data_IF_223435549886
#
_entry.id   IF_223435549886
#
_cell.length_a   1.000
_cell.length_b   1.000
_cell.length_c   1.000
_cell.angle_alpha   90.00
_cell.angle_beta   90.00
_cell.angle_gamma   90.00
#
_symmetry.space_group_name_H-M   'P 1'
#
loop_
_entity.id
_entity.type
_entity.pdbx_description
1 polymer ?
#
# COMPACT_ATOMS: atom_id res chain seq x y z
N UNK A 1 1.31 24.99 -21.62
CA UNK A 1 1.24 26.53 -21.21
C UNK A 1 2.53 27.09 -20.09
N UNK A 2 3.15 26.80 -19.38
CA UNK A 2 3.55 27.01 -17.85
C UNK A 2 2.83 28.29 -17.10
N UNK A 3 2.40 28.32 -16.10
CA UNK A 3 1.84 28.80 -14.92
C UNK A 3 2.61 29.49 -14.01
N UNK A 4 2.88 30.70 -14.68
CA UNK A 4 4.18 31.55 -13.61
C UNK A 4 3.47 32.59 -12.68
N UNK A 5 4.42 32.25 -11.24
CA UNK A 5 3.70 32.53 -9.84
C UNK A 5 3.30 31.64 -9.02
N UNK A 6 4.30 30.63 -8.53
CA UNK A 6 4.60 30.18 -6.88
C UNK A 6 5.84 30.40 -6.26
N UNK A 7 5.57 30.87 -5.18
CA UNK A 7 6.70 31.03 -4.65
C UNK A 7 7.69 30.14 -4.32
N UNK A 8 8.65 30.19 -5.26
CA UNK A 8 9.67 29.25 -4.74
C UNK A 8 10.09 29.23 -3.08
N UNK A 9 9.45 28.93 -1.94
CA UNK A 9 10.21 28.27 -0.68
C UNK A 9 9.09 27.43 -0.46
N UNK A 10 9.85 25.87 -1.20
CA UNK A 10 8.40 24.75 -0.92
C UNK A 10 9.18 24.73 0.62
N UNK A 11 8.68 24.29 1.48
CA UNK A 11 8.54 23.54 2.50
C UNK A 11 9.09 22.29 2.68
N UNK A 12 10.14 21.50 3.43
CA UNK A 12 10.60 20.09 3.20
C UNK A 12 9.27 19.11 2.85
N UNK A 13 8.57 19.19 3.95
CA UNK A 13 6.99 18.77 3.22
C UNK A 13 6.36 19.07 2.38
N UNK A 14 6.09 20.11 1.07
CA UNK A 14 5.99 20.38 -0.02
C UNK A 14 7.28 19.46 -1.24
N UNK A 15 8.10 19.68 -0.78
CA UNK A 15 9.20 18.92 -1.67
C UNK A 15 9.08 17.33 -1.76
N UNK A 16 8.34 16.65 -0.83
CA UNK A 16 8.16 15.50 -0.59
C UNK A 16 7.03 14.86 -1.42
N UNK A 17 6.19 15.70 -1.39
CA UNK A 17 4.59 15.39 -2.32
C UNK A 17 4.70 15.85 -3.49
N UNK A 18 5.83 16.87 -4.02
CA UNK A 18 6.13 16.96 -5.27
C UNK A 18 6.68 15.69 -5.66
N UNK A 19 8.27 15.35 -5.27
CA UNK A 19 8.67 13.91 -5.62
C UNK A 19 7.45 13.19 -5.51
N UNK A 20 7.21 12.41 -4.79
CA UNK A 20 6.08 11.88 -4.54
C UNK A 20 5.48 11.60 -5.98
N UNK A 21 4.44 12.84 -6.12
CA UNK A 21 3.74 13.08 -7.70
C UNK A 21 4.12 13.04 -8.59
N UNK A 22 5.75 13.22 -8.91
CA UNK A 22 6.56 12.96 -9.93
C UNK A 22 6.72 11.83 -10.05
N UNK A 23 7.03 10.69 -8.93
CA UNK A 23 7.28 9.06 -8.95
C UNK A 23 5.66 8.34 -9.31
N UNK A 24 4.46 9.21 -9.18
CA UNK A 24 3.05 8.20 -9.22
C UNK A 24 2.99 7.89 -10.80
N UNK A 25 2.51 6.89 -11.11
CA UNK A 25 2.14 6.90 -13.09
C UNK A 25 0.63 7.88 -13.08
N UNK A 26 0.74 8.61 -14.29
CA UNK A 26 -0.25 9.31 -14.56
C UNK A 26 -1.03 8.48 -15.60
N UNK A 27 -2.38 8.79 -15.01
CA UNK A 27 -3.39 7.51 -15.90
C UNK A 27 -3.43 8.00 -16.82
N UNK A 28 -3.16 9.25 -17.02
CA UNK A 28 -3.10 9.40 -19.09
C UNK A 28 -1.99 8.67 -20.16
N UNK A 29 -0.82 8.43 -19.51
CA UNK A 29 -0.27 7.38 -20.12
C UNK A 29 -1.48 6.47 -20.33
N UNK A 30 -2.01 5.33 -20.39
CA UNK A 30 -3.14 4.89 -20.73
C UNK A 30 -3.99 5.24 -21.20
N UNK A 31 -4.22 6.59 -21.98
CA UNK A 31 -5.78 6.89 -22.84
C UNK A 31 -5.05 6.39 -24.14
N UNK A 32 -5.77 5.56 -25.12
CA UNK A 32 -5.86 4.87 -26.37
C UNK A 32 -5.07 3.60 -26.55
N UNK A 33 -4.15 3.77 -25.56
CA UNK A 33 -3.13 2.62 -25.72
C UNK A 33 -3.35 1.07 -24.90
N UNK A 34 -4.00 1.61 -23.50
CA UNK A 34 -4.06 0.60 -22.69
C UNK A 34 -5.69 0.42 -22.27
N UNK A 35 -6.70 1.95 -22.61
CA UNK A 35 -7.89 1.71 -21.91
C UNK A 35 -8.51 2.24 -23.09
N UNK A 36 -9.80 2.61 -23.28
CA UNK A 36 -10.39 3.73 -24.34
C UNK A 36 -10.34 5.06 -23.52
N UNK A 37 -9.87 6.15 -24.18
CA UNK A 37 -9.81 7.41 -23.56
C UNK A 37 -10.88 7.93 -22.83
N UNK A 38 -12.18 7.38 -23.20
CA UNK A 38 -13.17 7.68 -22.65
C UNK A 38 -12.95 6.93 -21.06
N UNK A 39 -12.75 6.58 -20.72
CA UNK A 39 -12.74 5.23 -19.59
C UNK A 39 -11.78 6.44 -18.60
N UNK A 40 -10.17 6.05 -19.21
CA UNK A 40 -9.66 7.06 -18.58
C UNK A 40 -10.27 8.60 -17.93
N UNK A 41 -10.70 9.57 -19.14
CA UNK A 41 -11.50 10.37 -19.17
C UNK A 41 -12.51 10.69 -18.05
N UNK A 42 -13.05 9.32 -17.55
CA UNK A 42 -13.94 8.96 -16.98
C UNK A 42 -13.77 9.43 -15.04
N UNK A 43 -12.13 7.93 -15.13
CA UNK A 43 -11.63 8.19 -13.71
C UNK A 43 -11.07 9.13 -13.56
N UNK A 44 -10.36 9.80 -13.68
CA UNK A 44 -9.83 11.40 -13.75
C UNK A 44 -11.14 12.16 -13.04
N UNK A 45 -12.00 12.29 -14.13
CA UNK A 45 -13.18 13.05 -13.30
C UNK A 45 -13.62 12.97 -11.89
N UNK A 46 -14.21 11.47 -11.74
CA UNK A 46 -14.17 11.15 -10.63
C UNK A 46 -13.44 11.57 -9.63
N UNK A 47 -12.08 11.20 -9.83
CA UNK A 47 -10.88 11.97 -9.00
C UNK A 47 -11.01 13.43 -8.78
N UNK A 48 -11.13 13.83 -9.69
CA UNK A 48 -11.56 15.96 -9.82
C UNK A 48 -12.55 15.40 -8.66
N UNK A 49 -13.92 15.42 -8.91
CA UNK A 49 -15.11 15.82 -8.39
C UNK A 49 -14.85 14.95 -6.67
N UNK A 50 -14.54 13.93 -6.34
CA UNK A 50 -13.50 13.59 -4.97
C UNK A 50 -12.62 14.52 -4.63
N UNK A 51 -12.33 14.71 -4.86
CA UNK A 51 -10.83 16.34 -4.39
C UNK A 51 -11.52 17.07 -4.00
N UNK A 52 -12.52 17.64 -4.27
CA UNK A 52 -13.91 18.59 -4.16
C UNK A 52 -14.81 18.30 -2.93
N UNK A 53 -14.88 16.62 -2.45
CA UNK A 53 -15.99 15.90 -1.61
C UNK A 53 -15.57 16.69 -0.32
N UNK A 54 -16.48 16.53 0.99
CA UNK A 54 -16.01 16.68 2.49
C UNK A 54 -15.24 15.53 2.66
N UNK A 55 -15.37 14.39 2.00
CA UNK A 55 -15.15 13.34 2.04
C UNK A 55 -13.38 13.62 2.22
N UNK A 56 -12.94 14.19 1.07
CA UNK A 56 -11.26 14.47 0.66
C UNK A 56 -10.94 15.59 1.58
N UNK A 57 -11.37 16.37 2.41
CA UNK A 57 -11.39 17.86 2.16
C UNK A 57 -11.37 17.76 4.33
N UNK A 58 -11.46 16.60 4.82
CA UNK A 58 -10.85 16.97 6.45
C UNK A 58 -9.71 17.77 6.90
N UNK A 59 -9.91 18.89 7.40
CA UNK A 59 -8.92 19.78 7.86
C UNK A 59 -8.87 19.14 9.60
N UNK A 60 -7.50 18.72 9.32
CA UNK A 60 -6.21 17.81 10.07
C UNK A 60 -6.03 16.99 10.12
N UNK A 61 -6.20 15.76 8.86
CA UNK A 61 -5.35 14.93 8.42
C UNK A 61 -4.35 15.14 8.08
N UNK A 62 -2.83 15.37 8.86
CA UNK A 62 -1.49 15.12 8.46
C UNK A 62 -1.27 14.62 7.33
N UNK A 63 -1.02 15.36 5.82
CA UNK A 63 -0.41 14.52 5.01
C UNK A 63 0.57 13.84 5.11
N UNK A 64 0.91 13.02 6.80
CA UNK A 64 2.58 12.17 6.87
C UNK A 64 2.40 10.48 6.56
N UNK A 65 1.02 10.40 5.66
CA UNK A 65 0.78 9.28 5.12
C UNK A 65 2.00 9.20 3.70
N UNK A 66 1.75 9.96 3.32
CA UNK A 66 2.98 10.25 2.22
C UNK A 66 4.50 10.65 2.47
N UNK A 67 4.75 10.66 3.10
CA UNK A 67 5.93 10.63 4.14
C UNK A 67 6.30 9.18 4.98
N UNK A 68 5.20 8.46 5.22
CA UNK A 68 5.15 6.78 4.99
C UNK A 68 5.59 6.23 3.86
N UNK A 69 4.79 6.81 2.68
CA UNK A 69 5.00 6.29 0.80
C UNK A 69 6.62 5.98 1.00
N UNK A 70 6.54 7.58 0.80
CA UNK A 70 8.64 7.73 0.47
C UNK A 70 8.98 6.92 1.31
N UNK A 71 9.02 6.76 2.12
CA UNK A 71 9.76 6.15 3.88
C UNK A 71 10.12 4.58 3.34
N UNK A 72 8.97 4.20 2.88
CA UNK A 72 8.62 2.55 2.59
C UNK A 72 8.88 2.27 1.77
N UNK A 73 9.20 3.03 0.14
CA UNK A 73 9.43 2.88 -0.86
C UNK A 73 11.03 3.17 -1.03
N UNK A 74 11.40 4.19 -0.33
CA UNK A 74 13.14 4.26 -0.54
C UNK A 74 14.23 3.61 0.78
N UNK A 75 13.25 2.83 2.15
CA UNK A 75 14.15 2.09 2.65
C UNK A 75 13.64 -0.08 2.57
N UNK A 76 12.46 0.28 1.62
CA UNK A 76 12.38 -1.36 1.49
C UNK A 76 13.00 -1.82 0.44
N UNK A 77 13.75 -1.45 -0.57
CA UNK A 77 14.38 -0.93 -1.69
C UNK A 77 15.88 -1.07 -1.68
N UNK A 78 16.29 -0.53 -0.49
CA UNK A 78 17.46 -0.15 -0.11
C UNK A 78 17.92 -1.02 1.39
N UNK A 79 17.29 -1.32 1.83
CA UNK A 79 17.33 -2.13 2.75
C UNK A 79 17.08 -3.26 2.62
N UNK A 80 17.76 -4.68 3.16
CA UNK A 80 17.12 -6.27 3.33
C UNK A 80 16.20 -6.28 3.74
N UNK A 81 15.56 -5.84 4.25
CA UNK A 81 14.20 -5.82 5.37
C UNK A 81 13.91 -7.16 5.39
N UNK A 82 13.36 -7.89 4.47
CA UNK A 82 13.16 -9.13 4.23
C UNK A 82 13.78 -10.43 4.54
N UNK A 83 15.13 -10.24 4.35
CA UNK A 83 16.10 -11.12 4.46
C UNK A 83 16.34 -11.78 3.05
N UNK A 84 16.05 -10.94 2.00
CA UNK A 84 15.95 -11.77 0.55
C UNK A 84 17.98 -12.39 0.12
N UNK A 85 18.48 -11.21 0.57
CA UNK A 85 19.46 -11.99 0.04
C UNK A 85 20.23 -13.04 1.03
N UNK A 86 19.68 -13.42 2.57
CA UNK A 86 19.96 -14.57 3.00
C UNK A 86 18.87 -15.53 2.79
N UNK A 87 17.45 -15.45 2.02
CA UNK A 87 17.01 -16.25 1.91
C UNK A 87 17.60 -17.10 0.74
N UNK A 88 17.90 -16.45 -0.84
CA UNK A 88 17.63 -16.19 -2.10
C UNK A 88 18.85 -16.23 -2.47
N UNK A 89 19.96 -15.58 -1.78
CA UNK A 89 20.80 -15.01 -2.84
C UNK A 89 21.43 -15.92 -3.74
N UNK A 90 21.36 -17.37 -3.33
CA UNK A 90 21.88 -18.47 -3.92
C UNK A 90 21.33 -18.75 -5.26
N UNK A 91 20.51 -17.87 -5.10
CA UNK A 91 19.28 -18.69 -6.21
C UNK A 91 19.70 -17.62 -7.69
N UNK A 92 20.34 -17.50 -8.79
CA UNK A 92 20.69 -17.14 -9.98
C UNK A 92 19.73 -16.24 -10.73
N UNK A 93 18.44 -16.50 -10.51
CA UNK A 93 17.42 -15.99 -11.16
C UNK A 93 15.74 -15.32 -9.79
N UNK A 94 16.94 -15.51 -8.70
CA UNK A 94 16.05 -14.04 -7.89
C UNK A 94 16.26 -12.80 -7.79
N UNK A 95 15.08 -12.09 -8.16
CA UNK A 95 15.07 -10.95 -7.99
C UNK A 95 14.52 -10.20 -6.83
N UNK A 96 14.98 -9.15 -5.77
CA UNK A 96 15.25 -8.97 -4.89
C UNK A 96 13.71 -8.08 -4.83
N UNK A 97 12.80 -7.68 -3.78
CA UNK A 97 12.02 -7.15 -3.68
C UNK A 97 11.72 -5.81 -4.19
N UNK A 98 11.04 -5.02 -5.24
CA UNK A 98 10.75 -3.80 -6.36
C UNK A 98 9.60 -3.49 -5.65
N UNK A 99 9.85 -2.37 -5.49
CA UNK A 99 8.36 -1.29 -4.98
C UNK A 99 8.04 -0.60 -6.11
N UNK A 100 6.77 -0.50 -6.54
CA UNK A 100 5.85 0.52 -7.56
C UNK A 100 5.37 1.53 -6.84
N UNK A 101 5.42 2.63 -6.71
CA UNK A 101 4.15 3.70 -6.42
C UNK A 101 3.44 3.41 -7.46
N UNK A 102 1.79 3.43 -6.83
CA UNK A 102 0.43 3.14 -7.24
C UNK A 102 -0.15 4.59 -8.09
N UNK A 103 -0.91 4.76 -9.00
CA UNK A 103 -1.54 5.87 -9.16
C UNK A 103 -2.42 6.83 -8.34
N UNK A 104 -2.87 8.07 -8.17
CA UNK A 104 -3.69 8.27 -7.80
C UNK A 104 -4.72 7.88 -7.42
N UNK A 105 -5.46 7.49 -8.92
CA UNK A 105 -6.28 6.91 -8.90
C UNK A 105 -6.85 5.54 -7.88
N UNK A 106 -5.67 4.81 -8.28
CA UNK A 106 -5.89 3.62 -7.42
C UNK A 106 -5.35 3.62 -5.40
N UNK A 107 -5.00 4.62 -5.38
CA UNK A 107 -4.53 5.26 -4.24
C UNK A 107 -5.67 5.28 -3.03
N UNK A 108 -6.56 6.38 -3.95
CA UNK A 108 -7.46 6.88 -3.78
C UNK A 108 -8.75 5.83 -3.87
N UNK A 109 -8.40 4.76 -4.32
CA UNK A 109 -10.56 3.98 -4.77
C UNK A 109 -10.10 2.49 -4.60
N UNK A 110 -8.64 2.04 -4.63
CA UNK A 110 -8.52 0.70 -4.33
C UNK A 110 -7.74 0.69 -2.96
N UNK A 111 -7.72 2.26 -2.09
CA UNK A 111 -6.68 1.78 -0.85
C UNK A 111 -5.28 0.95 -0.90
N UNK A 112 -4.59 1.44 -2.25
CA UNK A 112 -3.36 1.08 -2.33
C UNK A 112 -2.06 2.17 -2.66
N UNK A 113 -0.72 2.07 -1.59
CA UNK A 113 -0.32 3.11 -1.89
C UNK A 113 0.93 2.30 -2.65
N UNK A 114 1.28 1.37 -2.43
CA UNK A 114 2.84 0.86 -3.16
C UNK A 114 2.49 -0.59 -3.55
N UNK A 115 2.94 -0.98 -4.73
CA UNK A 115 2.47 -2.73 -4.76
C UNK A 115 3.81 -3.38 -5.02
N UNK A 116 4.15 -3.93 -4.05
CA UNK A 116 5.58 -4.72 -4.20
C UNK A 116 5.62 -6.42 -5.10
N UNK A 117 6.55 -6.65 -5.96
CA UNK A 117 6.98 -7.46 -6.48
C UNK A 117 7.95 -8.44 -6.25
N UNK A 118 7.38 -9.58 -5.95
CA UNK A 118 8.79 -10.64 -5.64
C UNK A 118 8.76 -11.38 -6.82
N UNK A 119 9.94 -12.10 -7.01
CA UNK A 119 10.18 -13.65 -7.87
C UNK A 119 11.26 -14.41 -7.61
N UNK A 120 10.97 -15.58 -7.14
CA UNK A 120 12.26 -16.17 -6.64
C UNK A 120 11.40 -17.64 -6.57
N UNK A 121 12.53 -18.82 -6.19
CA UNK A 121 12.03 -20.48 -6.26
C UNK A 121 10.61 -20.89 -5.82
N UNK A 122 10.70 -20.02 -4.41
CA UNK A 122 9.20 -20.26 -3.58
C UNK A 122 7.59 -19.78 -4.76
N UNK A 123 8.18 -18.65 -5.51
CA UNK A 123 6.96 -17.89 -6.64
C UNK A 123 7.19 -18.99 -8.04
N UNK A 124 8.04 -20.36 -7.49
CA UNK A 124 8.73 -20.66 -9.08
C UNK A 124 9.11 -19.91 -10.29
N UNK A 125 9.89 -18.47 -9.87
CA UNK A 125 10.15 -17.26 -10.50
C UNK A 125 8.79 -16.54 -11.14
N UNK A 126 7.87 -17.10 -10.64
CA UNK A 126 6.59 -16.38 -11.15
C UNK A 126 6.83 -15.09 -10.71
N UNK A 127 6.54 -13.95 -11.13
CA UNK A 127 6.51 -12.72 -10.80
C UNK A 127 5.11 -12.22 -9.87
N UNK A 128 5.05 -12.21 -8.49
CA UNK A 128 4.07 -11.79 -8.00
C UNK A 128 3.79 -10.94 -7.15
N UNK A 129 2.83 -9.97 -7.59
CA UNK A 129 2.41 -8.85 -6.89
C UNK A 129 1.84 -8.93 -5.43
N UNK A 130 2.18 -7.88 -4.79
CA UNK A 130 1.25 -7.50 -3.32
C UNK A 130 1.61 -6.15 -3.35
N UNK A 131 -0.26 -5.60 -2.51
CA UNK A 131 -0.24 -4.58 -2.31
C UNK A 131 0.55 -3.74 -0.52
N UNK A 132 0.61 -2.81 -0.76
CA UNK A 132 0.31 -1.76 0.72
C UNK A 132 -0.26 -0.85 0.89
N UNK A 133 -1.21 -0.74 1.89
CA UNK A 133 -1.79 0.60 2.16
C UNK A 133 -0.94 0.83 3.54
N UNK A 134 -0.41 1.71 3.48
CA UNK A 134 0.27 2.52 4.82
C UNK A 134 -0.55 3.18 5.33
N UNK A 135 -0.48 3.04 6.98
CA UNK A 135 -1.71 4.03 7.88
C UNK A 135 -0.65 4.60 9.11
N UNK A 136 -0.90 5.61 9.62
CA UNK A 136 -0.52 5.88 11.11
C UNK A 136 -1.66 5.92 11.92
N UNK A 137 -2.86 5.16 11.51
CA UNK A 137 -3.91 5.43 12.26
C UNK A 137 -4.36 4.91 13.31
N UNK A 138 -5.42 5.23 13.98
CA UNK A 138 -5.91 4.55 15.22
C UNK A 138 -7.62 4.50 15.21
N UNK A 139 -7.80 5.51 14.52
CA UNK A 139 -9.30 5.38 14.30
C UNK A 139 -10.36 4.12 14.16
N UNK A 140 -11.17 3.28 15.02
CA UNK A 140 -11.40 2.57 14.98
C UNK A 140 -12.87 2.38 13.56
N UNK A 141 -13.01 3.48 13.14
CA UNK A 141 -13.90 3.92 11.89
C UNK A 141 -13.03 3.45 10.75
N UNK A 142 -11.59 4.15 10.54
CA UNK A 142 -10.79 4.35 9.64
C UNK A 142 -10.50 3.05 9.05
N UNK A 143 -9.83 2.24 10.79
CA UNK A 143 -9.64 1.26 10.65
C UNK A 143 -10.33 0.02 10.03
N UNK A 144 -11.40 -0.08 10.49
CA UNK A 144 -12.52 -0.81 9.88
C UNK A 144 -12.88 -0.77 8.09
N UNK A 145 -12.69 0.46 7.59
CA UNK A 145 -12.76 0.69 6.11
C UNK A 145 -11.74 0.07 5.41
N UNK A 146 -10.71 0.18 6.07
CA UNK A 146 -9.76 -0.32 5.45
C UNK A 146 -9.43 -1.60 4.99
N UNK A 147 -9.88 -2.71 6.43
CA UNK A 147 -10.39 -3.43 6.66
C UNK A 147 -11.41 -4.69 6.13
N UNK A 148 -12.46 -3.51 5.95
CA UNK A 148 -13.76 -4.11 5.21
C UNK A 148 -13.89 -3.99 3.25
N UNK A 149 -12.48 -3.48 2.95
CA UNK A 149 -12.10 -3.40 1.56
C UNK A 149 -12.50 -5.19 0.76
N UNK A 150 -12.59 -5.17 -0.28
CA UNK A 150 -13.02 -6.53 -0.96
C UNK A 150 -12.45 -6.27 -2.45
N UNK A 151 -11.74 -7.67 -3.10
CA UNK A 151 -11.28 -7.91 -3.90
C UNK A 151 -12.67 -7.19 -5.32
N UNK A 152 -12.57 -6.11 -6.13
CA UNK A 152 -12.94 -6.08 -7.07
C UNK A 152 -12.22 -4.85 -7.92
N UNK A 153 -12.92 -5.72 -9.33
CA UNK A 153 -11.76 -4.67 -10.28
C UNK A 153 -12.65 -5.11 -11.87
N UNK A 154 -12.63 -3.90 -12.29
CA UNK A 154 -13.74 -3.33 -14.16
C UNK A 154 -14.36 -3.59 -14.17
N UNK A 155 -15.24 -2.73 -14.63
CA UNK A 155 -16.94 -2.44 -15.39
C UNK A 155 -17.06 -3.09 -15.93
N UNK A 156 -18.36 -4.36 -15.73
CA UNK A 156 -19.29 -5.08 -16.08
C UNK A 156 -19.61 -4.39 -17.24
N UNK A 157 -19.98 -5.03 -18.93
CA UNK A 157 -21.01 -4.79 -20.00
C UNK A 157 -22.18 -4.34 -19.11
N UNK A 158 -22.84 -4.64 -18.34
CA UNK A 158 -24.46 -4.47 -17.81
C UNK A 158 -24.29 -3.09 -16.88
N UNK A 159 -23.37 -2.70 -16.28
CA UNK A 159 -23.18 -1.02 -15.77
C UNK A 159 -23.46 -0.25 -16.46
N UNK A 160 -23.79 1.16 -16.05
CA UNK A 160 -24.55 2.87 -16.55
C UNK A 160 -23.26 2.54 -17.79
N UNK A 161 -22.70 3.02 -18.82
CA UNK A 161 -21.83 3.41 -20.02
C UNK A 161 -21.36 4.67 -19.21
N UNK A 162 -22.46 5.40 -18.40
CA UNK A 162 -21.54 6.76 -18.13
C UNK A 162 -21.03 6.63 -16.72
N UNK A 163 -20.68 5.47 -15.69
CA UNK A 163 -20.23 5.36 -14.64
C UNK A 163 -18.74 5.02 -15.13
N UNK A 164 -17.83 5.67 -14.31
CA UNK A 164 -16.37 4.78 -13.81
C UNK A 164 -16.38 3.97 -13.24
N UNK A 165 -15.52 2.93 -13.21
CA UNK A 165 -15.55 1.48 -12.67
C UNK A 165 -15.15 1.67 -11.31
N UNK A 166 -14.85 2.93 -10.47
CA UNK A 166 -14.71 3.33 -9.27
C UNK A 166 -15.81 3.79 -8.73
N UNK A 167 -17.35 4.35 -9.68
CA UNK A 167 -18.04 5.08 -8.84
C UNK A 167 -18.57 5.64 -9.77
N UNK A 168 -19.62 6.66 -8.76
CA UNK A 168 -20.16 7.74 -9.56
C UNK A 168 -20.44 8.53 -8.43
N UNK A 169 -19.91 9.76 -8.83
CA UNK A 169 -20.38 11.48 -8.01
C UNK A 169 -21.75 12.05 -8.12
N UNK A 170 -22.41 11.88 -6.96
CA UNK A 170 -23.92 12.24 -7.00
C UNK A 170 -23.79 13.72 -6.31
N UNK A 171 -24.93 14.67 -6.50
CA UNK A 171 -25.50 15.70 -5.34
C UNK A 171 -26.54 15.13 -4.29
N UNK A 172 -25.55 15.28 -2.93
CA UNK A 172 -26.56 15.39 -1.78
C UNK A 172 -26.78 16.73 -0.97
N UNK A 173 -27.29 16.11 0.17
CA UNK A 173 -27.34 17.32 0.98
C UNK A 173 -26.45 17.13 1.84
N UNK A 174 -25.62 18.44 3.15
CA UNK A 174 -25.04 18.43 4.26
C UNK A 174 -26.08 18.31 5.45
N UNK A 175 -25.76 18.38 6.79
CA UNK A 175 -26.59 18.19 7.64
C UNK A 175 -27.44 19.92 7.51
N UNK A 176 -26.66 20.83 6.96
CA UNK A 176 -26.98 22.02 7.28
C UNK A 176 -28.40 22.04 5.45
N UNK A 177 -28.15 21.73 4.96
CA UNK A 177 -29.03 21.46 3.57
C UNK A 177 -28.51 22.09 2.37
N UNK A 178 -27.22 22.33 2.18
CA UNK A 178 -26.27 23.08 1.28
C UNK A 178 -26.09 21.29 0.34
N UNK A 179 -26.07 22.23 -0.40
CA UNK A 179 -25.65 20.83 -1.75
C UNK A 179 -24.13 20.43 -1.52
N UNK A 180 -23.99 19.44 -1.68
CA UNK A 180 -22.50 18.66 -1.26
C UNK A 180 -22.57 17.38 -2.32
N UNK A 181 -21.34 17.42 -2.83
CA UNK A 181 -20.87 16.46 -3.81
C UNK A 181 -20.10 15.31 -3.00
N UNK A 182 -20.96 13.98 -3.05
CA UNK A 182 -20.35 12.66 -2.70
C UNK A 182 -19.64 11.61 -3.66
N UNK A 183 -19.03 10.93 -3.49
CA UNK A 183 -19.10 10.01 -4.21
C UNK A 183 -19.29 8.48 -3.78
N UNK A 184 -19.90 7.70 -4.44
CA UNK A 184 -20.64 6.18 -3.83
C UNK A 184 -19.78 5.29 -5.26
N UNK A 185 -18.90 4.15 -4.20
CA UNK A 185 -18.58 2.87 -5.00
C UNK A 185 -19.57 2.16 -5.83
N UNK A 186 -19.31 1.59 -7.24
CA UNK A 186 -20.14 1.50 -8.15
C UNK A 186 -20.55 0.25 -6.98
N UNK A 187 -22.36 -0.27 -7.17
CA UNK A 187 -22.34 -1.70 -6.49
C UNK A 187 -21.64 -2.91 -7.36
N UNK A 188 -21.50 -3.84 -6.32
CA UNK A 188 -20.51 -5.27 -6.87
C UNK A 188 -21.14 -6.30 -8.07
N UNK A 189 -22.77 -5.96 -8.21
CA UNK A 189 -22.90 -6.21 -8.79
C UNK A 189 -22.90 -5.85 -10.91
N UNK A 190 -21.87 -4.67 -10.61
CA UNK A 190 -21.49 -3.99 -12.01
C UNK A 190 -20.23 -4.08 -11.76
N UNK A 191 -19.11 -4.66 -11.07
CA UNK A 191 -17.82 -5.00 -11.23
C UNK A 191 -17.63 -6.28 -11.19
N UNK A 192 -16.30 -6.71 -11.62
CA UNK A 192 -15.96 -8.29 -11.89
C UNK A 192 -15.00 -8.37 -10.41
N UNK A 193 -14.46 -9.53 -10.53
CA UNK A 193 -13.61 -10.20 -9.31
C UNK A 193 -14.50 -10.66 -7.77
N UNK A 194 -14.22 -11.18 -7.33
CA UNK A 194 -14.15 -12.19 -6.03
C UNK A 194 -14.48 -11.03 -4.54
N UNK A 195 -15.31 -11.45 -3.44
CA UNK A 195 -15.84 -10.31 -2.82
C UNK A 195 -15.11 -10.54 -1.93
N UNK A 196 -13.81 -11.34 -1.35
CA UNK A 196 -12.73 -11.26 -0.32
C UNK A 196 -12.20 -10.11 0.14
N UNK A 197 -12.23 -10.18 1.35
CA UNK A 197 -11.14 -9.20 1.91
C UNK A 197 -9.44 -9.95 2.25
N UNK A 198 -8.85 -8.36 1.79
CA UNK A 198 -7.21 -8.59 1.64
C UNK A 198 -6.54 -8.65 0.58
N UNK A 199 -7.78 -8.35 -0.39
CA UNK A 199 -7.20 -8.30 -1.85
C UNK A 199 -7.61 -6.99 -2.58
N UNK A 200 -6.52 -6.41 -3.33
CA UNK A 200 -6.96 -5.49 -4.16
C UNK A 200 -6.46 -5.85 -5.83
N UNK A 201 -6.79 -4.53 -6.59
CA UNK A 201 -6.55 -4.71 -7.63
C UNK A 201 -5.90 -3.04 -8.33
N UNK A 202 -5.61 -2.97 -9.07
CA UNK A 202 -4.22 -1.86 -9.42
C UNK A 202 -5.07 -2.11 -11.20
N UNK A 203 -5.87 -0.52 -11.76
CA UNK A 203 -5.76 -0.27 -12.77
C UNK A 203 -4.68 0.21 -13.74
N UNK A 204 -4.02 1.00 -13.25
CA UNK A 204 -2.61 1.87 -13.62
C UNK A 204 -1.91 1.25 -13.42
N UNK A 205 -1.37 0.54 -13.22
CA UNK A 205 0.15 -0.30 -12.77
C UNK A 205 0.64 0.08 -14.23
N UNK A 206 2.38 0.78 -13.87
CA UNK A 206 3.66 0.59 -14.69
C UNK A 206 4.59 0.37 -14.39
N UNK A 207 5.52 -0.50 -14.39
CA UNK A 207 6.82 -0.70 -14.26
C UNK A 207 7.50 0.53 -14.65
N UNK A 208 8.28 1.30 -13.67
CA UNK A 208 9.29 1.85 -13.88
C UNK A 208 10.83 1.85 -14.01
N UNK A 209 10.69 0.40 -13.65
CA UNK A 209 12.20 0.24 -13.48
C UNK A 209 12.63 -0.11 -15.27
N UNK A 210 12.03 -0.78 -16.11
CA UNK A 210 12.70 -1.22 -17.22
C UNK A 210 11.83 -1.39 -18.19
N UNK A 211 11.75 -0.47 -19.00
CA UNK A 211 10.76 -0.07 -20.35
C UNK A 211 10.71 -1.44 -21.45
N UNK A 212 11.94 -2.05 -21.43
CA UNK A 212 12.18 -3.16 -22.44
C UNK A 212 12.12 -4.93 -21.49
N UNK A 213 12.18 -4.71 -20.26
CA UNK A 213 11.71 -6.16 -19.86
C UNK A 213 10.96 -6.13 -18.63
N UNK A 214 9.54 -5.99 -18.51
CA UNK A 214 8.68 -4.89 -17.29
C UNK A 214 8.49 -6.73 -16.84
N UNK A 215 8.94 -6.42 -15.20
CA UNK A 215 8.25 -7.26 -14.31
C UNK A 215 6.73 -8.04 -14.33
N UNK A 216 5.95 -6.74 -14.93
CA UNK A 216 4.78 -7.19 -15.08
C UNK A 216 4.07 -6.37 -16.31
N UNK A 217 3.03 -6.63 -17.08
CA UNK A 217 2.87 -6.09 -18.52
C UNK A 217 1.97 -4.33 -17.34
N UNK A 218 2.80 -3.56 -18.28
CA UNK A 218 1.98 -2.33 -18.49
C UNK A 218 0.20 -2.48 -18.15
N UNK A 219 -0.79 -1.84 -17.55
CA UNK A 219 -1.80 -2.10 -17.46
C UNK A 219 -2.37 -2.60 -16.00
N UNK A 220 -3.51 -3.16 -16.05
CA UNK A 220 -4.25 -3.77 -14.94
C UNK A 220 -3.47 -5.05 -13.85
N UNK A 221 -3.66 -4.81 -12.56
CA UNK A 221 -2.99 -6.25 -11.75
C UNK A 221 -4.33 -6.50 -11.30
N UNK A 222 -5.19 -7.72 -12.16
CA UNK A 222 -6.20 -7.86 -12.17
C UNK A 222 -6.82 -8.34 -10.34
N UNK A 223 -5.29 -8.92 -9.75
CA UNK A 223 -5.80 -9.25 -8.01
C UNK A 223 -4.29 -9.57 -7.88
N UNK A 224 -4.38 -9.27 -6.12
CA UNK A 224 -2.71 -9.22 -5.56
C UNK A 224 -3.41 -9.04 -3.91
N UNK A 225 -2.73 -10.22 -3.20
CA UNK A 225 -3.46 -9.96 -1.55
C UNK A 225 -2.63 -8.21 -1.29
N UNK A 226 -3.45 -7.68 0.03
CA UNK A 226 -3.41 -6.37 -0.15
C UNK A 226 -2.68 -6.46 2.03
N UNK A 227 -2.06 -5.68 1.90
CA UNK A 227 -1.68 -5.81 3.67
C UNK A 227 -1.85 -3.92 3.98
N UNK A 228 -2.75 -4.10 5.21
CA UNK A 228 -2.17 -2.59 5.94
C UNK A 228 -0.77 -2.91 6.65
N UNK A 229 -0.14 -1.80 6.47
CA UNK A 229 1.01 -1.69 6.81
C UNK A 229 1.42 -0.25 7.81
N UNK A 230 1.80 -0.04 9.19
CA UNK A 230 1.72 0.84 10.26
C UNK A 230 2.45 0.99 11.25
N UNK A 231 2.92 2.07 11.76
CA UNK A 231 3.99 2.41 12.91
C UNK A 231 3.07 3.48 13.49
N UNK A 232 3.33 3.96 14.76
CA UNK A 232 3.43 5.45 15.56
C UNK A 232 3.53 6.43 14.75
N UNK A 233 3.48 7.34 14.93
CA UNK A 233 3.51 8.66 14.71
C UNK A 233 5.02 8.95 15.35
N UNK A 234 5.66 8.73 15.96
CA UNK A 234 7.01 9.07 16.52
C UNK A 234 7.81 8.32 16.16
N UNK A 235 7.42 7.22 15.52
CA UNK A 235 8.50 6.48 14.64
C UNK A 235 8.27 7.61 12.84
N UNK A 236 7.15 7.75 12.23
CA UNK A 236 6.85 8.70 10.96
C UNK A 236 7.34 9.80 11.25
N UNK A 237 7.49 10.72 12.31
CA UNK A 237 7.75 11.92 12.71
C UNK A 237 9.55 12.04 12.41
N UNK A 238 9.97 10.81 13.29
CA UNK A 238 11.88 10.77 12.94
C UNK A 238 12.02 10.38 11.61
N UNK A 239 11.42 9.27 10.85
CA UNK A 239 11.54 9.16 9.32
C UNK A 239 11.28 10.27 8.36
N UNK A 240 10.30 11.00 8.73
CA UNK A 240 10.02 12.37 8.28
C UNK A 240 11.08 13.31 8.10
N UNK A 241 11.98 13.76 8.79
CA UNK A 241 13.07 14.45 8.98
C UNK A 241 14.10 13.49 8.69
N UNK A 242 13.87 12.44 7.64
CA UNK A 242 15.21 11.91 7.45
C UNK A 242 16.65 11.84 8.03
N UNK A 243 17.66 11.35 7.16
CA UNK A 243 19.43 11.11 7.63
C UNK A 243 19.86 12.04 7.97
N UNK A 244 20.16 12.69 8.87
CA UNK A 244 20.99 14.13 9.65
C UNK A 244 21.90 14.03 8.05
N UNK A 245 22.39 15.31 7.96
CA UNK A 245 23.19 15.81 6.59
C UNK A 245 24.63 15.83 7.33
N UNK A 246 25.56 16.21 6.59
CA UNK A 246 26.94 17.21 6.81
C UNK A 246 26.45 18.34 7.05
N UNK A 247 25.56 19.16 6.85
CA UNK A 247 25.30 20.48 7.04
C UNK A 247 24.76 20.89 8.57
N UNK A 248 24.08 19.59 8.57
CA UNK A 248 23.49 19.44 10.65
C UNK A 248 24.93 18.77 11.39
N UNK A 249 25.95 18.45 10.61
CA UNK A 249 27.20 18.12 11.56
C UNK A 249 28.18 19.32 11.43
N UNK A 250 28.02 19.96 10.83
CA UNK A 250 28.77 21.15 10.59
C UNK A 250 28.05 22.46 11.19
N UNK A 251 26.67 22.37 11.57
CA UNK A 251 26.16 23.68 12.63
C UNK A 251 25.99 22.98 13.91
N UNK A 252 25.73 21.53 14.31
CA UNK A 252 25.73 21.13 15.40
C UNK A 252 26.69 20.77 16.15
N UNK A 253 27.37 19.67 15.20
CA UNK A 253 28.72 19.08 16.15
C UNK A 253 28.49 17.37 15.76
N UNK A 254 29.86 16.68 15.80
CA UNK A 254 29.39 15.67 15.29
C UNK A 254 28.38 14.76 16.48
N UNK A 255 29.19 14.95 17.78
CA UNK A 255 27.92 14.47 19.04
C UNK A 255 26.31 14.58 18.23
N UNK A 256 25.81 15.83 18.20
CA UNK A 256 24.33 15.92 17.98
C UNK A 256 23.88 15.26 16.51
N UNK A 257 25.05 15.06 15.67
CA UNK A 257 24.88 14.54 14.51
C UNK A 257 24.76 13.05 14.86
N UNK A 258 25.37 12.24 15.49
CA UNK A 258 25.78 10.96 15.89
C UNK A 258 24.38 10.67 16.91
N UNK A 259 23.83 11.15 17.53
CA UNK A 259 22.61 11.12 18.50
C UNK A 259 21.47 11.32 17.49
N UNK A 260 21.47 12.39 16.51
CA UNK A 260 19.97 11.69 15.54
C UNK A 260 20.41 10.90 14.43
N UNK A 261 21.36 10.64 14.22
CA UNK A 261 21.86 8.98 13.37
C UNK A 261 21.18 7.95 14.08
N UNK A 262 21.61 7.88 15.66
CA UNK A 262 21.40 6.76 16.34
C UNK A 262 20.10 6.68 16.25
N UNK A 263 19.03 7.64 16.52
CA UNK A 263 17.75 8.21 16.58
C UNK A 263 16.74 7.59 15.19
N UNK A 264 17.47 7.79 14.51
CA UNK A 264 16.62 7.53 12.69
C UNK A 264 16.67 5.87 12.58
N UNK A 265 17.76 5.42 12.66
CA UNK A 265 18.28 4.23 12.20
C UNK A 265 17.45 3.32 13.18
N UNK A 266 17.37 3.65 14.86
CA UNK A 266 16.04 3.26 15.43
C UNK A 266 14.82 2.84 15.08
N UNK A 267 14.23 4.09 14.70
CA UNK A 267 13.38 4.14 13.86
C UNK A 267 12.72 3.77 12.74
N UNK A 268 14.15 3.80 11.83
CA UNK A 268 14.35 2.27 10.97
C UNK A 268 13.52 1.02 10.81
N UNK A 269 14.55 0.83 11.82
CA UNK A 269 14.42 -0.75 12.63
C UNK A 269 13.03 -1.05 13.55
N UNK A 270 12.44 -0.25 14.15
CA UNK A 270 11.15 -0.33 14.44
C UNK A 270 10.24 -0.26 12.97
N UNK A 271 10.12 0.83 11.99
CA UNK A 271 9.23 0.62 11.09
C UNK A 271 9.66 -0.96 10.24
N UNK A 272 10.86 -1.36 10.08
CA UNK A 272 10.84 -2.60 9.54
C UNK A 272 9.98 -3.96 10.29
N UNK A 273 10.07 -3.69 11.59
CA UNK A 273 9.49 -4.76 12.86
C UNK A 273 7.90 -4.79 12.23
N UNK A 274 7.57 -3.46 12.28
CA UNK A 274 6.01 -3.71 11.84
C UNK A 274 6.18 -3.80 11.02
N UNK A 275 6.30 -3.55 9.78
CA UNK A 275 6.16 -4.21 8.58
C UNK A 275 6.25 -5.64 8.34
N UNK A 276 7.16 -6.29 8.92
CA UNK A 276 7.66 -7.81 9.07
C UNK A 276 6.14 -8.58 9.95
N UNK A 277 5.71 -7.88 10.92
CA UNK A 277 4.97 -8.95 11.73
C UNK A 277 3.37 -8.51 10.93
N UNK A 278 3.61 -7.22 10.49
CA UNK A 278 2.01 -6.86 9.68
C UNK A 278 1.63 -7.75 8.30
N UNK A 279 2.74 -8.06 7.82
CA UNK A 279 2.61 -8.89 6.28
C UNK A 279 2.77 -10.12 6.35
N UNK A 280 3.20 -10.31 7.29
CA UNK A 280 3.64 -11.97 7.94
C UNK A 280 2.18 -12.16 8.32
N UNK A 281 1.53 -11.45 9.73
CA UNK A 281 0.31 -12.11 9.63
C UNK A 281 -1.06 -11.75 9.06
N UNK A 282 -0.81 -11.10 8.55
CA UNK A 282 -2.69 -10.49 7.77
C UNK A 282 -1.79 -11.82 6.49
N UNK A 283 -0.72 -12.41 6.10
CA UNK A 283 -0.94 -13.29 4.50
C UNK A 283 -1.64 -14.52 5.15
N UNK A 284 -0.77 -14.81 6.45
CA UNK A 284 -0.95 -15.97 7.29
C UNK A 284 -2.69 -16.04 7.92
N UNK A 285 -3.30 -14.63 8.47
CA UNK A 285 -4.92 -14.34 8.39
C UNK A 285 -5.53 -14.49 6.97
N UNK A 286 -5.08 -14.14 5.98
CA UNK A 286 -5.86 -13.94 4.63
C UNK A 286 -5.63 -15.57 4.32
N UNK A 287 -4.87 -15.86 4.34
CA UNK A 287 -4.43 -17.54 4.10
C UNK A 287 -5.65 -18.48 4.98
N UNK A 288 -5.52 -18.29 6.20
CA UNK A 288 -6.34 -19.10 6.88
C UNK A 288 -8.05 -19.17 6.09
N UNK A 289 -8.57 -17.66 6.37
CA UNK A 289 -9.30 -16.95 5.89
C UNK A 289 -9.80 -18.06 4.60
N UNK A 290 -9.46 -17.95 3.34
CA UNK A 290 -9.50 -18.54 2.42
C UNK A 290 -9.39 -20.07 2.36
N UNK A 291 -8.94 -20.88 3.44
CA UNK A 291 -8.82 -22.71 3.43
C UNK A 291 -10.07 -22.32 4.17
N UNK A 292 -10.59 -21.86 4.87
CA UNK A 292 -11.56 -22.20 6.12
C UNK A 292 -13.22 -21.76 5.13
N UNK A 293 -13.13 -21.09 4.22
CA UNK A 293 -14.28 -20.89 3.41
C UNK A 293 -15.39 -21.81 3.60
N UNK A 294 -16.54 -21.83 3.72
CA UNK A 294 -17.58 -22.71 3.61
C UNK A 294 -18.30 -22.70 2.28
N UNK A 295 -18.83 -24.14 1.76
CA UNK A 295 -19.51 -24.12 0.46
C UNK A 295 -20.37 -23.10 0.17
N UNK A 296 -21.37 -22.11 0.57
CA UNK A 296 -22.10 -21.15 1.02
C UNK A 296 -21.58 -19.58 0.91
N UNK A 297 -20.18 -19.61 1.26
CA UNK A 297 -19.38 -18.21 1.14
C UNK A 297 -18.98 -18.13 -0.80
N UNK A 298 -18.58 -19.44 -1.03
CA UNK A 298 -17.89 -19.69 -1.98
C UNK A 298 -18.68 -19.61 -3.43
N UNK A 299 -20.11 -19.99 -3.32
CA UNK A 299 -21.33 -20.30 -3.85
C UNK A 299 -20.95 -19.30 -5.59
N UNK A 300 -20.78 -18.24 -5.34
CA UNK A 300 -20.80 -16.86 -6.17
C UNK A 300 -19.79 -16.30 -6.75
N UNK A 301 -18.72 -17.15 -5.94
CA UNK A 301 -16.90 -16.78 -6.86
C UNK A 301 -17.03 -17.44 -8.15
N UNK A 302 -15.87 -16.57 -8.30
CA UNK A 302 -15.23 -17.42 -9.60
C UNK A 302 -14.32 -18.36 -9.28
N UNK A 303 -14.10 -19.66 -9.83
CA UNK A 303 -13.66 -20.80 -9.23
C UNK A 303 -11.97 -20.39 -9.98
N UNK A 304 -11.71 -20.13 -11.08
CA UNK A 304 -10.20 -19.58 -11.37
C UNK A 304 -9.17 -18.01 -11.08
N UNK A 305 -10.43 -17.70 -10.44
CA UNK A 305 -9.85 -16.48 -9.45
C UNK A 305 -9.87 -16.68 -8.51
N UNK A 306 -10.60 -17.88 -7.81
CA UNK A 306 -10.48 -17.71 -6.50
C UNK A 306 -9.48 -19.37 -6.02
N UNK A 307 -8.59 -19.74 -7.27
CA UNK A 307 -7.43 -20.63 -6.82
C UNK A 307 -6.24 -19.71 -7.19
N UNK A 308 -6.27 -19.14 -8.04
CA UNK A 308 -5.43 -17.89 -7.80
C UNK A 308 -4.68 -17.21 -6.66
N UNK A 309 -6.39 -16.59 -6.11
CA UNK A 309 -6.10 -16.00 -4.79
C UNK A 309 -5.37 -16.87 -4.12
N UNK A 310 -6.04 -18.55 -3.64
CA UNK A 310 -5.17 -19.22 -2.71
C UNK A 310 -4.20 -19.50 -3.26
N UNK A 311 -3.80 -19.74 -4.47
CA UNK A 311 -2.12 -19.50 -4.96
C UNK A 311 -1.07 -18.55 -4.35
N UNK A 312 -1.52 -17.26 -4.98
CA UNK A 312 -0.99 -16.04 -4.66
C UNK A 312 -0.71 -15.91 -2.70
N UNK A 313 -1.81 -15.74 -1.86
CA UNK A 313 -1.59 -16.10 -0.92
C UNK A 313 -0.82 -17.42 -0.07
N UNK A 314 -1.06 -18.35 -0.77
CA UNK A 314 0.18 -19.00 0.20
C UNK A 314 1.56 -19.14 -0.25
N UNK A 315 1.97 -18.36 -1.61
CA UNK A 315 3.06 -17.98 -1.42
C UNK A 315 3.90 -16.77 -0.98
N UNK A 316 3.15 -15.54 -0.73
CA UNK A 316 3.13 -14.88 0.16
C UNK A 316 3.44 -14.83 1.48
N UNK A 317 2.36 -15.66 2.25
CA UNK A 317 2.52 -16.32 3.52
C UNK A 317 3.81 -17.17 3.50
N UNK A 318 4.15 -18.09 2.69
CA UNK A 318 5.30 -18.72 2.62
C UNK A 318 6.91 -17.90 2.64
N UNK A 319 6.86 -16.54 2.09
CA UNK A 319 8.27 -15.67 2.29
C UNK A 319 7.97 -14.55 3.20
N UNK A 320 6.54 -14.49 3.63
CA UNK A 320 6.77 -13.18 5.13
C UNK A 320 6.72 -14.20 6.23
N UNK A 321 6.34 -15.83 6.35
CA UNK A 321 6.77 -16.70 7.66
C UNK A 321 8.61 -16.80 7.32
N UNK A 322 9.06 -17.07 6.28
CA UNK A 322 10.17 -17.23 6.11
C UNK A 322 11.42 -15.85 6.47
N UNK A 323 10.70 -14.51 6.09
CA UNK A 323 11.61 -13.19 6.24
C UNK A 323 11.39 -12.89 7.91
N UNK A 324 10.42 -13.54 8.77
CA UNK A 324 10.23 -13.01 9.88
C UNK A 324 10.73 -13.85 10.51
N UNK A 325 11.41 -15.20 10.48
CA UNK A 325 11.95 -15.91 10.85
C UNK A 325 13.23 -16.09 11.32
N UNK A 326 13.79 -15.52 9.91
CA UNK A 326 15.21 -14.83 9.48
C UNK A 326 15.81 -13.36 10.33
N UNK A 327 14.82 -12.56 10.46
CA UNK A 327 14.73 -11.58 11.22
C UNK A 327 14.82 -11.90 12.83
N UNK A 328 13.99 -12.71 13.05
CA UNK A 328 14.25 -12.88 14.48
C UNK A 328 15.59 -13.51 14.80
N UNK A 329 15.84 -14.57 14.26
CA UNK A 329 17.22 -15.49 14.64
C UNK A 329 18.51 -14.29 14.43
N UNK A 330 18.41 -13.52 13.47
CA UNK A 330 19.74 -12.37 13.68
C UNK A 330 19.25 -11.46 14.61
N UNK A 331 18.31 -10.98 15.40
CA UNK A 331 17.79 -10.17 16.02
C UNK A 331 18.52 -10.51 17.44
N UNK A 332 18.40 -11.88 18.24
CA UNK A 332 18.68 -12.96 18.70
C UNK A 332 20.54 -12.38 19.26
N UNK A 333 20.77 -12.10 18.49
CA UNK A 333 22.12 -11.88 18.54
C UNK A 333 22.93 -9.86 18.35
N UNK A 334 21.72 -9.32 18.22
CA UNK A 334 21.61 -8.18 18.40
C UNK A 334 20.76 -7.25 19.71
N UNK A 335 20.79 -6.60 20.42
CA UNK A 335 20.46 -5.98 21.85
C UNK A 335 19.40 -5.10 21.07
N UNK A 336 19.84 -4.46 20.40
CA UNK A 336 19.32 -3.26 19.27
C UNK A 336 18.55 -3.99 18.64
N UNK A 337 18.48 -4.38 17.96
CA UNK A 337 17.20 -5.46 16.97
C UNK A 337 16.12 -5.90 18.12
N UNK A 338 16.86 -6.38 19.18
CA UNK A 338 15.57 -7.18 19.91
C UNK A 338 14.92 -5.96 20.19
N UNK A 339 14.95 -4.75 21.01
CA UNK A 339 14.61 -3.59 21.41
C UNK A 339 13.37 -3.25 20.44
N UNK A 340 14.01 -2.64 19.37
CA UNK A 340 13.28 -2.19 18.06
C UNK A 340 12.05 -3.46 17.71
N UNK A 341 12.28 -4.58 17.63
CA UNK A 341 11.34 -5.75 17.63
C UNK A 341 10.37 -5.83 18.91
N UNK A 342 11.19 -5.66 20.20
CA UNK A 342 9.84 -5.24 21.60
C UNK A 342 9.10 -4.11 21.38
N UNK A 343 9.80 -2.90 20.55
CA UNK A 343 8.67 -1.45 20.61
C UNK A 343 7.58 -2.14 19.50
N UNK A 344 8.32 -2.78 18.53
CA UNK A 344 7.18 -2.51 17.31
C UNK A 344 6.00 -3.65 17.79
N UNK A 345 6.41 -4.75 18.35
CA UNK A 345 5.20 -5.28 18.86
C UNK A 345 4.14 -4.67 20.32
N UNK A 346 4.74 -3.46 20.06
CA UNK A 346 3.57 -2.98 20.97
C UNK A 346 2.91 -1.36 20.80
N UNK A 347 3.57 -1.67 19.44
CA UNK A 347 3.32 -0.34 18.59
C UNK A 347 1.92 -0.27 18.67
N UNK A 348 0.76 1.08 18.81
CA UNK A 348 -0.67 1.18 18.74
C UNK A 348 -1.44 1.15 17.75
N UNK A 349 -0.49 1.61 16.60
CA UNK A 349 -0.65 1.39 15.53
C UNK A 349 -1.27 -0.24 14.94
N UNK A 350 -0.15 -0.92 14.78
CA UNK A 350 0.28 -2.53 15.16
C UNK A 350 -0.55 -3.27 15.82
N UNK A 351 -0.81 -2.65 17.22
CA UNK A 351 -1.91 -3.04 17.61
C UNK A 351 -3.15 -3.07 17.09
N UNK A 352 -4.04 -1.35 16.89
CA UNK A 352 -5.23 -1.64 16.53
C UNK A 352 -5.31 -2.32 14.91
N UNK A 353 -4.04 -2.15 13.73
CA UNK A 353 -4.28 -3.63 13.04
C UNK A 353 -4.23 -4.76 12.85
N UNK A 354 -3.67 -5.45 14.55
CA UNK A 354 -4.09 -6.77 14.61
C UNK A 354 -5.41 -7.02 14.85
N UNK A 355 -5.90 -5.74 15.46
CA UNK A 355 -7.41 -6.35 16.42
C UNK A 355 -8.48 -6.19 14.93
N UNK A 356 -8.08 -5.54 13.86
CA UNK A 356 -9.10 -5.61 12.93
C UNK A 356 -8.92 -6.75 11.72
N UNK A 357 -7.53 -7.18 11.57
CA UNK A 357 -6.90 -8.27 11.15
C UNK A 357 -7.77 -9.49 11.52
N UNK A 358 -7.79 -9.71 12.74
CA UNK A 358 -8.25 -11.02 13.52
C UNK A 358 -9.52 -10.61 13.07
N UNK A 359 -10.40 -9.60 13.75
CA UNK A 359 -12.05 -9.94 13.40
C UNK A 359 -12.03 -9.93 11.65
N UNK A 360 -11.18 -9.81 10.61
CA UNK A 360 -12.03 -9.61 9.63
C UNK A 360 -11.11 -11.08 8.94
N UNK A 361 -10.32 -11.42 9.29
CA UNK A 361 -9.65 -12.68 8.95
C UNK A 361 -10.00 -13.64 9.86
N UNK A 362 -10.37 -14.15 11.06
CA UNK A 362 -10.35 -15.11 11.96
C UNK A 362 -11.71 -15.28 12.30
N UNK A 363 -12.05 -14.41 12.98
CA UNK A 363 -13.46 -14.15 13.42
C UNK A 363 -14.86 -14.25 12.93
N UNK A 364 -14.62 -14.08 11.21
CA UNK A 364 -16.03 -13.74 11.10
C UNK A 364 -16.52 -15.17 9.97
N UNK A 365 -15.88 -16.30 10.59
CA UNK A 365 -16.29 -17.53 9.94
C UNK A 365 -17.15 -17.98 10.73
#
# INVERSE_FOLDING_TARGET
MFSPNVSKTKTEYGRVENTLADMMPNPRHFEGLTYPSDDVRKDLKLLDDFKHTPEYKRTGERSDAKLLEKTFTDMVERGDWFGEYDSFGDDPDHLALVTFPTTEVDDVFNHIDVIGMISNETTNHETLPFAIDLTYNTDNDKMSQKFKWKHVYGKKNTAPDEASEFGESFVSKDYFGNDIIMTKVLPLKFRYGLKIPGFASAKYFEDKNSPWDPMCKKGRIDMMPRFVVGYSTDIADVLACGMPTEEYKKKYGEVSYRKKESTYIYAEMCAKWCTLFECSEQASGIRYMLENMGPEEVKWMQEDELEKAKKQIVAMSSYFDRAIQLATEKAQSNSVEMAAMKYADRDVVRQAINYHSNDTFRYRN
#
